data_IF_060197140441
#
_entry.id   IF_060197140441
#
_cell.length_a   1.000
_cell.length_b   1.000
_cell.length_c   1.000
_cell.angle_alpha   90.00
_cell.angle_beta   90.00
_cell.angle_gamma   90.00
#
_symmetry.space_group_name_H-M   'P 1'
#
loop_
_entity.id
_entity.type
_entity.pdbx_description
1 polymer ?
#
# COMPACT_ATOMS: atom_id res chain seq x y z
N UNK A 1 0.07 -23.03 22.15
CA UNK A 1 -1.81 -21.82 21.84
C UNK A 1 -1.31 -20.37 22.99
N UNK A 2 -0.90 -20.23 24.20
CA UNK A 2 -0.70 -19.38 24.97
C UNK A 2 0.64 -18.13 24.10
N UNK A 3 1.41 -19.06 23.97
CA UNK A 3 2.77 -18.52 23.35
C UNK A 3 2.57 -17.81 22.26
N UNK A 4 1.98 -18.52 21.59
CA UNK A 4 1.49 -17.78 19.91
C UNK A 4 0.54 -16.75 20.22
N UNK A 5 -0.22 -16.48 20.94
CA UNK A 5 -0.89 -15.29 21.60
C UNK A 5 0.12 -14.15 21.74
N UNK A 6 0.74 -14.40 22.61
CA UNK A 6 1.14 -13.25 23.44
C UNK A 6 2.71 -12.83 22.27
N UNK A 7 3.03 -13.74 21.36
CA UNK A 7 3.86 -13.51 20.41
C UNK A 7 3.17 -12.77 19.53
N UNK A 8 1.85 -12.74 18.43
CA UNK A 8 0.97 -11.98 18.30
C UNK A 8 1.35 -10.52 18.66
N UNK A 9 0.65 -10.70 20.08
CA UNK A 9 0.17 -9.28 20.41
C UNK A 9 1.65 -8.53 20.74
N UNK A 10 2.37 -9.13 20.98
CA UNK A 10 4.07 -8.28 21.12
C UNK A 10 4.39 -7.56 20.49
N UNK A 11 4.24 -8.57 18.73
CA UNK A 11 4.34 -8.29 17.47
C UNK A 11 3.21 -6.72 16.66
N UNK A 12 2.41 -6.64 16.92
CA UNK A 12 1.30 -5.33 17.33
C UNK A 12 1.20 -4.33 17.55
N UNK A 13 1.84 -4.41 18.90
CA UNK A 13 1.49 -3.39 19.76
C UNK A 13 3.30 -2.91 19.77
N UNK A 14 4.52 -3.00 18.44
CA UNK A 14 5.69 -3.10 18.52
C UNK A 14 5.46 -1.87 17.60
N UNK A 15 4.57 -1.29 16.51
CA UNK A 15 4.67 -0.49 15.92
C UNK A 15 4.22 0.74 16.44
N UNK A 16 3.18 0.45 16.94
CA UNK A 16 2.47 1.81 17.91
C UNK A 16 3.43 2.36 18.52
N UNK A 17 3.76 1.70 19.85
CA UNK A 17 5.20 1.50 20.42
C UNK A 17 6.53 2.49 19.64
N UNK A 18 6.30 2.06 18.80
CA UNK A 18 7.70 3.10 18.33
C UNK A 18 7.23 3.86 17.44
N UNK A 19 6.29 4.48 17.07
CA UNK A 19 5.37 5.55 16.71
C UNK A 19 5.55 6.35 18.11
N UNK A 20 4.97 6.29 19.10
CA UNK A 20 4.89 7.24 20.77
C UNK A 20 6.34 7.14 20.44
N UNK A 21 7.48 6.47 20.50
CA UNK A 21 9.15 6.54 21.30
C UNK A 21 9.36 8.19 19.94
N UNK A 22 9.03 7.91 18.44
CA UNK A 22 9.50 8.47 17.54
C UNK A 22 8.87 9.83 17.74
N UNK A 23 7.87 9.97 18.64
CA UNK A 23 6.86 11.09 18.61
C UNK A 23 7.79 12.05 19.52
N UNK A 24 7.53 11.07 21.01
CA UNK A 24 7.92 11.57 22.33
C UNK A 24 9.07 12.24 22.07
N UNK A 25 10.09 12.15 21.63
CA UNK A 25 11.68 12.25 21.05
C UNK A 25 12.15 12.97 20.37
N UNK A 26 10.95 12.94 19.69
CA UNK A 26 10.93 13.92 18.00
C UNK A 26 12.30 13.53 17.31
N UNK A 27 12.42 11.95 17.44
CA UNK A 27 13.56 11.37 16.69
C UNK A 27 12.89 10.52 15.70
N UNK A 28 12.72 10.86 14.64
CA UNK A 28 11.98 9.96 13.43
C UNK A 28 12.73 8.94 12.91
N UNK A 29 12.29 7.82 12.44
CA UNK A 29 13.09 6.60 11.84
C UNK A 29 11.82 5.62 10.64
N UNK A 30 12.68 5.13 9.86
CA UNK A 30 11.62 5.21 8.70
C UNK A 30 11.36 3.44 9.40
N UNK A 31 10.27 3.69 9.94
CA UNK A 31 9.63 2.03 10.56
C UNK A 31 8.82 1.52 9.48
N UNK A 32 8.22 1.69 8.53
CA UNK A 32 8.12 1.56 7.35
C UNK A 32 8.55 1.55 6.23
N UNK A 33 8.94 0.47 5.17
CA UNK A 33 9.56 0.67 4.51
C UNK A 33 8.55 -0.34 3.19
N UNK A 34 8.41 0.69 1.98
CA UNK A 34 7.57 0.18 0.95
C UNK A 34 9.17 0.01 -0.11
N UNK A 35 9.29 -1.62 -1.05
CA UNK A 35 10.25 -1.94 -0.99
C UNK A 35 9.67 -2.54 -2.68
N UNK A 36 10.31 -1.85 -3.75
CA UNK A 36 9.64 -2.39 -4.83
C UNK A 36 11.13 -3.04 -4.72
N UNK A 37 11.12 -4.71 -5.37
CA UNK A 37 12.29 -5.74 -6.18
C UNK A 37 12.09 -5.88 -7.80
N UNK A 38 11.26 -5.36 -8.27
CA UNK A 38 11.14 -5.66 -9.73
C UNK A 38 10.54 -5.13 -10.98
N UNK A 39 10.98 -4.31 -11.68
CA UNK A 39 9.61 -3.76 -13.19
C UNK A 39 8.94 -4.92 -13.57
N UNK A 40 9.64 -6.31 -13.09
CA UNK A 40 9.11 -7.10 -14.71
C UNK A 40 7.76 -7.34 -13.81
N UNK A 41 6.49 -7.93 -14.51
CA UNK A 41 5.28 -7.96 -14.68
C UNK A 41 5.03 -8.48 -15.27
N UNK A 42 4.04 -9.70 -15.32
CA UNK A 42 2.93 -10.55 -16.06
C UNK A 42 1.53 -10.07 -16.03
N UNK A 43 1.13 -8.88 -15.73
CA UNK A 43 0.11 -7.76 -16.05
C UNK A 43 0.24 -6.80 -17.15
N UNK A 44 -0.66 -6.26 -17.72
CA UNK A 44 -0.32 -5.30 -18.66
C UNK A 44 -1.27 -4.48 -18.47
N UNK A 45 -1.36 -3.86 -16.88
CA UNK A 45 -2.62 -2.58 -16.52
C UNK A 45 -2.17 -1.12 -17.21
N UNK A 46 -3.32 -0.44 -17.28
CA UNK A 46 -3.51 0.82 -18.92
C UNK A 46 -2.87 1.71 -17.98
N UNK A 47 -3.43 1.29 -16.57
CA UNK A 47 -2.88 3.02 -15.89
C UNK A 47 -1.53 2.27 -14.86
N UNK A 48 -0.72 1.49 -15.50
CA UNK A 48 0.65 1.32 -14.33
C UNK A 48 1.43 1.94 -14.51
N UNK A 49 2.27 2.88 -13.77
CA UNK A 49 3.51 3.44 -14.28
C UNK A 49 4.82 3.22 -14.12
N UNK A 50 4.69 1.37 -13.34
CA UNK A 50 5.93 0.94 -13.76
C UNK A 50 5.67 0.64 -15.51
N UNK A 51 4.80 0.35 -16.03
CA UNK A 51 4.41 -0.13 -17.61
C UNK A 51 5.16 0.46 -18.31
N UNK A 52 5.12 2.20 -18.00
CA UNK A 52 4.57 3.52 -18.90
C UNK A 52 6.50 4.01 -18.67
N UNK A 53 6.99 3.21 -17.65
CA UNK A 53 8.32 4.47 -17.12
C UNK A 53 9.39 4.14 -18.24
N UNK A 54 9.41 3.06 -19.76
CA UNK A 54 10.14 2.58 -20.37
C UNK A 54 11.59 2.20 -19.93
N UNK A 55 11.85 1.78 -18.28
CA UNK A 55 12.86 1.89 -17.94
C UNK A 55 13.64 0.25 -17.80
N UNK A 56 14.35 0.01 -18.98
CA UNK A 56 15.12 -1.43 -18.38
C UNK A 56 15.92 -1.75 -17.18
N UNK A 57 15.13 -1.63 -16.03
CA UNK A 57 15.92 -1.87 -14.62
C UNK A 57 16.50 -3.38 -14.27
N UNK A 58 17.37 -3.32 -14.33
CA UNK A 58 18.06 -4.91 -13.38
C UNK A 58 17.64 -5.10 -12.14
N UNK A 59 16.57 -5.87 -12.09
CA UNK A 59 16.78 -6.14 -10.92
C UNK A 59 17.39 -6.46 -9.63
N UNK A 60 16.95 -6.13 -8.74
CA UNK A 60 18.67 -6.36 -7.67
C UNK A 60 18.88 -8.02 -7.11
N UNK A 61 20.01 -7.82 -6.96
CA UNK A 61 20.53 -9.60 -6.74
C UNK A 61 19.72 -9.95 -5.45
N UNK A 62 19.57 -11.22 -4.98
CA UNK A 62 19.49 -11.70 -3.68
C UNK A 62 20.16 -11.27 -2.71
N UNK A 63 21.69 -10.67 -2.58
CA UNK A 63 22.28 -10.43 -1.27
C UNK A 63 21.96 -8.51 -1.67
N UNK A 64 21.94 -8.23 -3.02
CA UNK A 64 21.62 -6.54 -2.51
C UNK A 64 20.42 -6.19 -1.66
N UNK A 65 19.48 -7.63 -2.21
CA UNK A 65 18.36 -7.20 -0.95
C UNK A 65 17.91 -7.57 0.24
N UNK A 66 19.05 -8.44 0.46
CA UNK A 66 19.34 -8.37 1.75
C UNK A 66 20.06 -7.64 2.40
N UNK A 67 21.06 -6.50 1.80
CA UNK A 67 21.67 -5.72 2.64
C UNK A 67 21.14 -4.81 3.07
N UNK A 68 19.70 -4.41 1.73
CA UNK A 68 19.01 -3.45 2.12
C UNK A 68 18.01 -3.50 3.24
N UNK A 69 17.91 -4.79 3.50
CA UNK A 69 17.03 -5.17 4.32
C UNK A 69 18.00 -4.95 5.78
N UNK A 70 18.72 -5.35 5.40
CA UNK A 70 19.97 -5.17 6.95
C UNK A 70 19.95 -3.62 7.81
N UNK A 71 20.18 -3.02 6.68
CA UNK A 71 20.40 -1.15 6.38
C UNK A 71 18.95 -0.93 6.79
N UNK A 72 18.12 -1.04 6.34
CA UNK A 72 16.33 -0.71 6.93
C UNK A 72 16.36 -0.92 8.39
N UNK A 73 17.01 -2.61 8.70
CA UNK A 73 16.56 -3.44 10.20
C UNK A 73 17.46 -2.15 11.13
N UNK A 74 18.61 -1.69 10.63
CA UNK A 74 19.98 -1.43 11.79
C UNK A 74 19.07 0.40 11.89
N UNK A 75 18.12 1.34 11.43
CA UNK A 75 17.84 2.33 11.57
C UNK A 75 16.50 2.19 11.81
N UNK A 76 15.60 0.39 12.27
CA UNK A 76 14.70 0.61 12.96
C UNK A 76 13.60 0.15 12.52
N UNK A 77 13.64 0.17 10.90
CA UNK A 77 12.70 -0.35 10.03
C UNK A 77 12.19 -1.77 11.22
N UNK A 78 11.03 -1.76 10.91
CA UNK A 78 9.85 -3.30 11.54
C UNK A 78 8.86 -3.44 10.75
N UNK A 79 8.23 -3.02 9.57
CA UNK A 79 7.51 -3.28 8.52
C UNK A 79 7.80 -3.07 7.76
N UNK A 80 7.60 -4.23 6.26
CA UNK A 80 7.93 -3.99 5.05
C UNK A 80 6.61 -4.15 4.34
N UNK A 81 6.71 -3.47 3.43
CA UNK A 81 5.59 -4.09 1.68
C UNK A 81 6.32 -4.69 1.01
N UNK A 82 6.33 -5.06 0.21
CA UNK A 82 6.64 -5.48 -0.92
C UNK A 82 5.43 -5.02 -2.24
N UNK A 83 6.10 -4.77 -2.91
CA UNK A 83 5.77 -3.95 -4.35
C UNK A 83 6.98 -4.65 -5.78
N UNK A 84 6.64 -4.05 -7.08
CA UNK A 84 7.20 -4.11 -7.75
C UNK A 84 6.25 -4.17 -8.85
N UNK A 85 6.49 -4.54 -10.47
CA UNK A 85 5.64 -5.26 -11.30
C UNK A 85 4.67 -6.44 -10.36
N UNK A 86 5.30 -7.56 -10.41
CA UNK A 86 5.46 -8.48 -9.98
C UNK A 86 6.14 -9.54 -8.97
N UNK A 87 5.83 -9.78 -7.60
CA UNK A 87 7.21 -9.95 -6.68
C UNK A 87 7.46 -11.64 -7.20
N UNK A 88 6.20 -12.29 -7.43
CA UNK A 88 6.42 -13.92 -7.68
C UNK A 88 6.93 -14.17 -8.86
N UNK A 89 7.05 -13.23 -9.99
CA UNK A 89 8.09 -13.49 -11.08
C UNK A 89 9.80 -13.60 -10.52
N UNK A 90 10.00 -13.57 -9.13
CA UNK A 90 11.49 -13.50 -8.58
C UNK A 90 11.79 -15.21 -8.48
N UNK A 91 12.48 -15.52 -8.69
CA UNK A 91 12.87 -16.90 -7.70
C UNK A 91 13.24 -17.15 -6.71
N UNK A 92 13.80 -16.15 -6.37
CA UNK A 92 14.02 -15.95 -4.91
C UNK A 92 13.42 -15.49 -3.84
N UNK A 93 11.74 -15.58 -3.88
CA UNK A 93 10.77 -14.75 -3.83
C UNK A 93 10.52 -15.68 -2.01
N UNK A 94 10.99 -16.88 -1.73
CA UNK A 94 11.05 -17.62 -0.79
C UNK A 94 11.76 -17.45 0.31
N UNK A 95 13.59 -17.15 -0.26
CA UNK A 95 14.51 -16.88 -0.28
C UNK A 95 14.01 -14.90 1.18
N UNK A 96 13.82 -14.05 0.20
CA UNK A 96 13.41 -12.88 0.81
C UNK A 96 12.99 -13.16 2.05
N UNK A 97 11.78 -13.87 1.77
CA UNK A 97 10.68 -13.44 2.59
C UNK A 97 11.49 -14.15 3.87
N UNK A 98 11.66 -15.56 3.90
CA UNK A 98 12.28 -15.90 4.98
C UNK A 98 13.11 -14.71 5.33
N UNK A 99 14.10 -14.06 5.02
CA UNK A 99 15.64 -13.50 5.81
C UNK A 99 14.21 -12.30 6.32
N UNK A 100 13.69 -11.82 5.54
CA UNK A 100 12.36 -10.64 6.54
C UNK A 100 12.11 -11.13 7.54
N UNK A 101 11.26 -12.54 7.77
CA UNK A 101 11.04 -13.26 8.92
C UNK A 101 12.47 -13.47 9.97
N UNK A 102 13.57 -14.20 9.48
CA UNK A 102 14.81 -14.06 10.35
C UNK A 102 15.07 -12.98 11.31
N UNK A 103 14.60 -11.20 10.19
CA UNK A 103 14.95 -10.28 10.68
C UNK A 103 13.90 -9.57 11.60
N UNK A 104 12.78 -10.49 11.50
CA UNK A 104 11.46 -9.81 12.64
C UNK A 104 10.85 -8.79 11.77
N UNK A 105 10.65 -9.06 10.80
CA UNK A 105 9.92 -7.86 10.12
C UNK A 105 8.44 -8.33 9.82
N UNK A 106 7.34 -7.29 10.00
CA UNK A 106 6.16 -7.59 9.57
C UNK A 106 6.35 -7.31 7.80
N UNK A 107 5.71 -7.99 7.54
CA UNK A 107 6.11 -8.71 5.61
C UNK A 107 4.39 -8.40 5.24
N UNK A 108 4.29 -7.53 3.93
CA UNK A 108 2.64 -7.43 3.66
C UNK A 108 3.37 -7.68 1.82
N UNK A 109 2.52 -8.67 1.30
CA UNK A 109 3.16 -8.35 -0.24
C UNK A 109 1.71 -7.63 -0.89
N UNK A 110 1.98 -7.60 -2.20
CA UNK A 110 1.10 -6.96 -2.95
C UNK A 110 1.31 -7.86 -4.14
N UNK A 111 0.19 -8.14 -4.67
CA UNK A 111 0.35 -9.06 -6.11
C UNK A 111 -0.82 -8.86 -6.56
N UNK A 112 -0.35 -9.63 -8.54
CA UNK A 112 -1.70 -9.14 -9.19
C UNK A 112 -2.63 -10.68 -8.63
N UNK A 113 -2.01 -11.43 -8.16
CA UNK A 113 -2.46 -12.89 -8.07
C UNK A 113 -2.34 -14.09 -9.25
N UNK A 114 -2.15 -13.88 -9.97
CA UNK A 114 -2.00 -14.77 -11.19
C UNK A 114 -1.10 -15.78 -11.30
N UNK A 115 0.39 -15.35 -10.44
CA UNK A 115 1.42 -16.81 -9.72
C UNK A 115 0.88 -17.35 -8.77
N UNK A 116 -0.19 -16.96 -8.17
CA UNK A 116 -0.06 -17.36 -6.53
C UNK A 116 -0.71 -18.91 -6.49
N UNK A 117 -1.57 -19.17 -7.76
CA UNK A 117 -1.81 -20.87 -7.38
C UNK A 117 -0.54 -21.72 -7.43
N UNK A 118 0.30 -21.29 -8.04
CA UNK A 118 1.64 -21.70 -8.37
C UNK A 118 2.43 -21.97 -7.39
N UNK A 119 2.61 -20.39 -6.23
CA UNK A 119 3.86 -20.35 -5.87
C UNK A 119 2.99 -19.16 -4.13
N UNK A 120 1.79 -20.20 -4.11
CA UNK A 120 1.35 -19.55 -2.74
C UNK A 120 1.85 -20.27 -1.28
N UNK A 121 3.07 -21.57 -1.26
CA UNK A 121 3.92 -21.63 -0.78
C UNK A 121 5.22 -21.12 -0.19
N UNK A 122 6.07 -20.41 -1.44
CA UNK A 122 6.76 -19.48 -1.28
C UNK A 122 6.44 -18.75 -0.52
N UNK A 123 5.25 -17.95 -0.31
CA UNK A 123 4.93 -16.83 0.55
C UNK A 123 4.11 -17.23 1.86
N UNK A 124 4.33 -18.52 2.18
CA UNK A 124 3.44 -18.82 3.09
C UNK A 124 3.43 -18.11 4.88
N UNK A 125 5.02 -17.97 4.71
CA UNK A 125 5.18 -16.88 5.84
C UNK A 125 4.99 -15.47 6.25
N UNK A 126 4.68 -14.76 5.58
CA UNK A 126 3.88 -13.18 5.39
C UNK A 126 2.96 -13.24 6.23
N UNK A 127 2.63 -11.85 6.92
CA UNK A 127 1.75 -11.45 7.85
C UNK A 127 0.76 -10.86 7.59
N UNK A 128 0.41 -10.45 5.50
CA UNK A 128 -0.55 -10.33 5.31
C UNK A 128 -0.56 -9.96 3.90
N UNK A 129 -1.16 -10.42 3.02
CA UNK A 129 -1.72 -9.91 1.77
C UNK A 129 -2.45 -9.13 1.07
N UNK A 130 -2.20 -8.37 -0.03
CA UNK A 130 -3.13 -7.59 -0.52
C UNK A 130 -3.05 -8.41 -2.26
N UNK A 131 -4.34 -8.53 -2.68
CA UNK A 131 -4.54 -8.88 -4.07
C UNK A 131 -5.08 -7.49 -5.02
N UNK A 132 -4.65 -7.43 -6.12
CA UNK A 132 -5.52 -6.32 -6.93
C UNK A 132 -6.80 -7.50 -7.58
N UNK A 133 -8.18 -6.23 -7.80
CA UNK A 133 -8.63 -6.58 -8.57
C UNK A 133 -9.80 -5.23 -8.61
N UNK A 134 -10.15 -4.71 -10.05
CA UNK A 134 -10.79 -3.56 -10.05
C UNK A 134 -12.25 -3.70 -10.76
N UNK A 135 -12.70 -4.33 -10.35
CA UNK A 135 -14.33 -4.33 -10.74
C UNK A 135 -14.95 -6.21 -11.21
N UNK A 136 -15.89 -6.20 -12.08
CA UNK A 136 -16.39 -7.29 -13.06
C UNK A 136 -15.27 -7.81 -13.65
N UNK A 137 -15.48 -9.05 -14.81
CA UNK A 137 -14.56 -9.38 -15.56
C UNK A 137 -14.07 -8.46 -16.36
N UNK A 138 -15.34 -7.91 -17.13
CA UNK A 138 -15.08 -7.21 -18.58
C UNK A 138 -14.25 -5.74 -17.99
N UNK A 139 -14.35 -5.11 -16.83
CA UNK A 139 -14.19 -3.67 -16.80
C UNK A 139 -12.53 -4.00 -16.05
N UNK A 140 -12.17 -5.07 -14.76
CA UNK A 140 -11.02 -5.55 -14.53
C UNK A 140 -10.20 -6.11 -15.72
N UNK A 141 -10.32 -6.89 -16.58
CA UNK A 141 -9.78 -7.09 -17.57
C UNK A 141 -9.65 -6.27 -18.99
N UNK A 142 -10.18 -5.29 -18.51
CA UNK A 142 -9.93 -3.76 -19.57
C UNK A 142 -8.82 -3.19 -18.84
N UNK A 143 -9.03 -2.83 -17.62
CA UNK A 143 -7.93 -2.38 -16.93
C UNK A 143 -6.70 -3.17 -16.88
N UNK A 144 -6.28 -4.35 -16.86
CA UNK A 144 -5.20 -5.00 -15.85
C UNK A 144 -5.03 -6.17 -17.19
N UNK A 145 -5.62 -6.61 -18.26
CA UNK A 145 -5.88 -7.53 -18.88
C UNK A 145 -6.28 -8.47 -19.19
N UNK A 146 -6.90 -9.57 -20.38
CA UNK A 146 -7.41 -10.50 -20.94
C UNK A 146 -7.18 -11.47 -19.71
N UNK A 147 -8.37 -12.39 -19.10
CA UNK A 147 -7.98 -13.50 -18.03
C UNK A 147 -7.60 -12.80 -16.51
N UNK A 148 -7.24 -11.76 -16.57
CA UNK A 148 -6.68 -11.72 -15.22
C UNK A 148 -7.50 -11.18 -13.96
N UNK A 149 -9.02 -11.36 -14.59
CA UNK A 149 -10.40 -11.43 -13.12
C UNK A 149 -10.44 -12.88 -12.85
N UNK A 150 -10.11 -14.02 -13.78
CA UNK A 150 -10.26 -15.10 -13.50
C UNK A 150 -9.00 -15.33 -12.35
N UNK A 151 -8.23 -15.51 -13.17
CA UNK A 151 -6.84 -14.92 -12.10
C UNK A 151 -6.82 -14.91 -10.41
N UNK A 152 -7.07 -13.42 -10.37
CA UNK A 152 -7.40 -12.60 -8.94
C UNK A 152 -8.47 -13.48 -8.64
N UNK A 153 -9.38 -13.92 -8.82
CA UNK A 153 -10.81 -14.72 -7.90
C UNK A 153 -10.18 -16.07 -7.65
N UNK A 154 -9.61 -16.94 -8.35
CA UNK A 154 -9.30 -17.99 -7.99
C UNK A 154 -8.13 -18.20 -6.62
N UNK A 155 -7.30 -16.68 -7.37
CA UNK A 155 -6.05 -16.30 -5.98
C UNK A 155 -6.91 -15.99 -4.48
N UNK A 156 -7.51 -15.23 -4.73
CA UNK A 156 -8.80 -14.81 -3.50
C UNK A 156 -9.60 -15.98 -2.97
N UNK A 157 -10.01 -16.76 -4.05
CA UNK A 157 -10.31 -18.01 -2.81
C UNK A 157 -9.32 -18.72 -2.29
N UNK A 158 -8.23 -19.19 -2.92
CA UNK A 158 -7.38 -20.01 -2.67
C UNK A 158 -6.45 -19.45 -0.90
N UNK A 159 -6.38 -18.15 -0.90
CA UNK A 159 -5.89 -17.31 -0.48
C UNK A 159 -6.71 -17.32 1.01
N UNK A 160 -8.00 -16.96 1.11
CA UNK A 160 -9.00 -17.26 2.19
C UNK A 160 -8.73 -19.03 2.61
N UNK A 161 -8.85 -19.71 1.67
CA UNK A 161 -9.24 -20.90 2.38
C UNK A 161 -7.71 -21.66 2.84
N UNK A 162 -6.49 -20.95 2.51
CA UNK A 162 -5.50 -21.02 3.53
C UNK A 162 -5.37 -20.16 4.21
N UNK A 163 -6.13 -18.83 4.58
CA UNK A 163 -6.18 -18.47 6.37
C UNK A 163 -5.40 -17.22 5.89
N UNK A 164 -4.71 -16.98 5.12
CA UNK A 164 -4.49 -16.16 5.04
C UNK A 164 -5.06 -14.12 5.17
N UNK A 165 -4.21 -13.24 5.98
CA UNK A 165 -5.20 -11.74 6.12
C UNK A 165 -5.23 -11.33 4.87
N UNK A 166 -6.05 -10.92 3.80
CA UNK A 166 -6.34 -10.40 2.51
C UNK A 166 -6.86 -9.11 2.96
N UNK A 167 -6.58 -8.27 1.93
CA UNK A 167 -6.93 -7.18 1.89
C UNK A 167 -7.22 -6.95 -0.15
N UNK A 168 -8.33 -6.75 -0.62
CA UNK A 168 -8.26 -6.75 -2.35
C UNK A 168 -8.10 -5.41 -2.64
N UNK A 169 -7.68 -4.82 -3.22
CA UNK A 169 -7.11 -3.10 -3.94
C UNK A 169 -7.50 -3.58 -5.02
N UNK A 170 -8.90 -2.23 -5.14
CA UNK A 170 -8.99 -1.62 -6.46
C UNK A 170 -9.09 -0.67 -6.72
N UNK A 171 -8.43 -0.35 -7.87
CA UNK A 171 -8.33 1.22 -8.50
C UNK A 171 -9.13 1.40 -9.61
N UNK A 172 -9.92 2.67 -8.90
CA UNK A 172 -11.28 2.86 -9.85
C UNK A 172 -11.33 3.85 -10.85
N UNK A 173 -11.54 3.57 -11.71
CA UNK A 173 -11.11 3.91 -13.00
C UNK A 173 -13.01 4.61 -13.59
N UNK A 174 -13.20 5.28 -14.63
CA UNK A 174 -14.05 5.88 -15.46
C UNK A 174 -15.19 4.56 -15.65
N UNK A 175 -14.26 3.31 -15.95
CA UNK A 175 -15.03 1.92 -16.37
C UNK A 175 -15.41 1.09 -15.19
N UNK A 176 -14.55 1.00 -13.73
CA UNK A 176 -15.10 0.27 -12.80
C UNK A 176 -15.75 1.20 -11.73
N UNK A 177 -16.11 2.30 -11.94
CA UNK A 177 -17.10 3.45 -10.64
C UNK A 177 -18.12 2.58 -9.77
N UNK A 178 -18.79 1.64 -11.47
CA UNK A 178 -20.47 1.02 -11.17
C UNK A 178 -19.84 -0.21 -10.87
N UNK A 179 -18.90 -0.61 -10.84
CA UNK A 179 -18.45 -2.04 -9.47
C UNK A 179 -18.59 -1.74 -8.30
N UNK A 180 -18.26 -0.77 -7.42
CA UNK A 180 -17.62 -0.20 -6.41
C UNK A 180 -19.05 -1.52 -5.40
N UNK A 181 -20.30 -1.56 -5.30
CA UNK A 181 -21.13 -2.23 -4.64
C UNK A 181 -20.94 -4.13 -5.13
N UNK A 182 -20.48 -4.22 -6.47
CA UNK A 182 -20.22 -5.49 -6.73
C UNK A 182 -18.95 -6.03 -5.67
N UNK A 183 -18.34 -5.07 -5.82
CA UNK A 183 -16.96 -5.32 -5.02
C UNK A 183 -16.86 -5.42 -3.54
N UNK A 184 -17.99 -4.56 -2.89
CA UNK A 184 -18.15 -4.91 -1.49
C UNK A 184 -18.63 -5.88 -1.17
N UNK A 185 -19.81 -6.26 -2.23
CA UNK A 185 -20.98 -7.57 -1.58
C UNK A 185 -19.48 -8.86 -1.89
N UNK A 186 -18.63 -9.35 -3.15
CA UNK A 186 -17.83 -10.04 -3.20
C UNK A 186 -16.84 -9.88 -1.66
N UNK A 187 -17.01 -8.71 -1.45
CA UNK A 187 -15.85 -8.49 -0.08
C UNK A 187 -16.41 -9.74 0.95
N UNK A 188 -18.13 -8.86 1.53
CA UNK A 188 -18.48 -9.46 2.31
C UNK A 188 -19.19 -10.78 2.03
N UNK A 189 -19.22 -11.13 0.89
CA UNK A 189 -19.40 -12.93 0.86
C UNK A 189 -18.45 -13.89 1.33
N UNK A 190 -16.85 -13.49 0.62
CA UNK A 190 -15.77 -14.28 0.56
C UNK A 190 -15.03 -13.93 1.98
N UNK A 191 -15.40 -12.63 2.94
CA UNK A 191 -14.89 -12.48 3.81
C UNK A 191 -13.45 -11.97 3.97
N UNK A 192 -13.37 -11.10 3.11
CA UNK A 192 -11.90 -10.23 3.20
C UNK A 192 -12.51 -8.53 3.42
N UNK A 193 -11.00 -7.66 3.51
CA UNK A 193 -11.49 -6.53 3.35
C UNK A 193 -11.16 -5.40 2.20
N UNK A 194 -12.30 -5.01 1.50
CA UNK A 194 -12.11 -4.25 0.27
C UNK A 194 -11.53 -2.54 0.69
N UNK A 195 -10.16 -2.38 -0.35
CA UNK A 195 -9.96 -1.08 -0.20
C UNK A 195 -9.77 -0.65 -1.59
N UNK A 196 -9.86 0.88 -1.63
CA UNK A 196 -10.59 1.75 -3.27
C UNK A 196 -8.75 2.43 -3.43
N UNK A 197 -8.73 2.87 -4.74
CA UNK A 197 -7.51 4.07 -4.54
C UNK A 197 -8.64 4.34 -5.92
N UNK A 198 -8.69 5.70 -6.00
CA UNK A 198 -8.72 6.49 -7.05
C UNK A 198 -7.78 7.05 -8.29
N UNK A 199 -8.17 6.37 -9.62
CA UNK A 199 -7.35 7.35 -10.46
C UNK A 199 -7.69 8.60 -10.85
N UNK A 200 -7.09 9.59 -10.59
CA UNK A 200 -7.49 10.53 -10.56
C UNK A 200 -6.51 11.40 -11.38
N UNK A 201 -6.41 11.36 -12.92
CA UNK A 201 -5.41 12.19 -13.68
C UNK A 201 -3.81 11.02 -13.57
N UNK A 202 -3.84 10.75 -14.65
CA UNK A 202 -2.59 10.22 -14.84
C UNK A 202 -1.66 11.25 -14.84
N UNK A 203 -0.49 10.57 -14.48
CA UNK A 203 0.99 11.18 -14.51
C UNK A 203 1.52 11.07 -16.24
N UNK A 204 1.02 10.15 -16.92
CA UNK A 204 1.22 9.81 -18.30
C UNK A 204 0.18 10.19 -19.31
N UNK A 205 0.33 10.05 -20.29
CA UNK A 205 -0.41 10.54 -21.51
C UNK A 205 -1.77 9.93 -22.60
N UNK A 206 -1.49 8.67 -21.70
CA UNK A 206 -2.33 7.00 -22.41
C UNK A 206 -3.55 7.38 -21.50
N UNK A 207 -3.49 7.76 -20.28
CA UNK A 207 -4.60 7.29 -19.02
C UNK A 207 -5.53 8.20 -18.64
N UNK A 208 -5.57 9.55 -19.86
CA UNK A 208 -6.65 10.58 -19.58
C UNK A 208 -7.97 9.77 -19.88
N UNK A 209 -8.08 8.85 -20.55
CA UNK A 209 -9.56 8.65 -20.70
C UNK A 209 -10.21 7.58 -18.99
N UNK A 210 -9.49 6.99 -18.69
CA UNK A 210 -9.39 6.22 -17.42
C UNK A 210 -9.81 6.97 -16.24
N UNK A 211 -9.18 8.23 -16.26
CA UNK A 211 -8.98 9.50 -15.06
C UNK A 211 -10.30 9.73 -14.53
N UNK A 212 -10.86 9.26 -13.30
CA UNK A 212 -12.36 10.63 -12.87
C UNK A 212 -11.85 11.81 -12.87
N UNK A 213 -13.09 12.75 -13.10
CA UNK A 213 -13.33 13.86 -13.13
C UNK A 213 -13.17 14.11 -11.13
N UNK A 214 -13.32 15.29 -11.28
CA UNK A 214 -13.57 15.94 -9.85
C UNK A 214 -14.61 15.42 -9.29
N UNK A 215 -15.75 15.65 -9.72
CA UNK A 215 -17.07 15.30 -9.58
C UNK A 215 -17.32 13.93 -9.18
N UNK A 216 -17.02 13.08 -10.21
CA UNK A 216 -17.10 12.05 -10.20
C UNK A 216 -16.30 11.10 -9.14
N UNK A 217 -15.02 11.78 -9.48
CA UNK A 217 -14.18 11.33 -7.53
C UNK A 217 -15.05 11.36 -6.35
N UNK A 218 -15.83 12.61 -6.07
CA UNK A 218 -16.50 12.90 -4.82
C UNK A 218 -17.83 11.95 -5.04
N UNK A 219 -19.06 11.65 -5.64
CA UNK A 219 -19.27 10.83 -5.73
C UNK A 219 -19.59 9.39 -5.97
N UNK A 220 -17.89 8.67 -6.45
CA UNK A 220 -17.24 7.71 -5.78
C UNK A 220 -16.99 7.45 -3.94
N UNK A 221 -16.47 8.43 -3.75
CA UNK A 221 -16.36 8.58 -2.21
C UNK A 221 -17.47 8.53 -1.35
N UNK A 222 -18.81 9.19 -1.99
CA UNK A 222 -19.80 9.17 -1.36
C UNK A 222 -20.42 7.91 -1.50
N UNK A 223 -20.58 7.40 -2.54
CA UNK A 223 -20.89 5.79 -2.85
C UNK A 223 -19.75 5.01 -1.64
N UNK A 224 -19.11 4.97 -1.62
CA UNK A 224 -17.81 4.11 -0.74
C UNK A 224 -18.73 4.46 0.94
N UNK A 225 -18.51 5.62 1.15
CA UNK A 225 -19.07 5.94 2.58
C UNK A 225 -20.22 5.62 2.68
N UNK A 226 -21.27 5.28 1.93
CA UNK A 226 -22.82 4.53 2.20
C UNK A 226 -22.82 3.34 2.23
N UNK A 227 -21.70 2.39 1.60
CA UNK A 227 -21.57 1.48 1.29
C UNK A 227 -21.04 0.58 2.73
N UNK A 228 -20.16 1.43 3.37
CA UNK A 228 -19.07 0.97 4.85
C UNK A 228 -20.59 1.52 5.95
N UNK A 229 -21.08 2.82 5.56
CA UNK A 229 -22.11 2.71 7.14
C UNK A 229 -23.19 1.16 6.69
N UNK A 230 -23.25 0.91 5.66
CA UNK A 230 -24.41 -0.50 5.74
C UNK A 230 -23.76 -1.24 5.97
N UNK A 231 -22.82 -1.34 6.29
CA UNK A 231 -21.71 -2.34 7.04
C UNK A 231 -20.89 -3.98 5.86
N UNK A 232 -20.67 -3.59 4.76
CA UNK A 232 -19.93 -3.57 3.79
C UNK A 232 -18.20 -3.53 4.53
N UNK A 233 -17.55 -4.17 4.12
CA UNK A 233 -15.98 -4.36 4.83
C UNK A 233 -15.41 -3.77 4.27
N UNK A 234 -15.60 -2.25 4.16
CA UNK A 234 -14.53 -1.34 3.15
C UNK A 234 -13.22 -1.24 4.53
N UNK A 235 -12.00 -1.42 3.90
CA UNK A 235 -10.99 -1.01 5.06
C UNK A 235 -10.58 0.45 5.31
N UNK A 236 -10.72 1.17 4.61
CA UNK A 236 -10.42 2.75 4.39
C UNK A 236 -11.15 3.29 5.64
N UNK A 237 -10.20 4.27 6.55
CA UNK A 237 -11.44 4.52 7.58
C UNK A 237 -12.04 5.60 7.26
N UNK A 238 -13.35 6.44 7.52
CA UNK A 238 -14.23 7.12 7.88
C UNK A 238 -13.33 8.99 8.02
N UNK A 239 -12.43 8.89 8.62
CA UNK A 239 -11.72 10.04 8.37
C UNK A 239 -11.15 10.56 7.52
N UNK A 240 -10.73 9.01 6.66
CA UNK A 240 -9.54 9.41 5.09
C UNK A 240 -10.62 9.47 4.26
N UNK A 241 -11.65 8.70 3.86
CA UNK A 241 -12.44 8.94 3.14
C UNK A 241 -13.16 10.78 2.87
N UNK A 242 -13.75 11.15 4.04
CA UNK A 242 -14.13 12.27 4.67
C UNK A 242 -12.72 13.21 4.19
N UNK A 243 -11.86 12.85 4.51
CA UNK A 243 -10.36 13.89 4.22
C UNK A 243 -10.44 13.97 2.55
N UNK A 244 -10.57 12.98 1.90
CA UNK A 244 -10.53 12.95 0.31
C UNK A 244 -11.46 13.39 0.00
N UNK A 245 -12.97 13.42 0.14
CA UNK A 245 -13.90 14.07 -0.23
C UNK A 245 -14.14 15.20 0.00
N UNK A 246 -13.76 15.78 0.92
CA UNK A 246 -13.86 17.37 1.42
C UNK A 246 -11.81 17.90 1.17
N UNK A 247 -11.36 17.12 0.50
CA UNK A 247 -10.30 17.96 -0.26
C UNK A 247 -10.56 19.80 -0.84
N UNK A 248 -9.89 20.24 -0.03
CA UNK A 248 -10.04 21.75 -0.51
C UNK A 248 -9.84 22.37 -2.15
N UNK A 249 -9.21 21.82 -2.55
CA UNK A 249 -8.78 21.98 -4.13
C UNK A 249 -9.70 20.70 -5.25
N UNK A 250 -8.90 21.48 -6.63
CA UNK A 250 -9.60 20.51 -7.25
C UNK A 250 -8.34 18.99 -7.28
N UNK A 251 -8.96 17.77 -8.03
CA UNK A 251 -7.73 16.75 -7.63
C UNK A 251 -6.51 16.93 -8.17
N UNK A 252 -6.48 17.50 -9.51
CA UNK A 252 -5.09 17.91 -10.18
C UNK A 252 -4.20 18.82 -8.96
N UNK A 253 -4.70 19.31 -7.91
CA UNK A 253 -3.78 19.53 -6.73
C UNK A 253 -3.60 18.58 -5.92
N UNK A 254 -3.02 17.50 -6.34
CA UNK A 254 -2.82 16.17 -5.31
C UNK A 254 -2.03 16.01 -3.99
N UNK A 255 -1.34 17.20 -3.57
CA UNK A 255 -0.29 17.24 -2.19
C UNK A 255 -0.76 19.05 -2.08
N UNK A 256 -0.07 18.95 -0.97
CA UNK A 256 -0.19 20.58 -0.53
C UNK A 256 1.37 20.78 0.56
N UNK A 257 1.80 21.48 0.40
CA UNK A 257 3.03 22.11 1.40
C UNK A 257 2.25 22.51 3.01
N UNK A 258 2.98 22.92 3.27
CA UNK A 258 2.30 23.58 4.71
C UNK A 258 1.99 25.19 4.63
N UNK A 259 2.32 25.73 3.79
CA UNK A 259 1.90 26.95 3.76
C UNK A 259 0.79 27.22 2.58
N UNK A 260 0.88 26.38 2.36
CA UNK A 260 -0.87 25.96 1.27
C UNK A 260 -1.97 25.42 1.95
N UNK A 261 -1.83 25.61 3.39
CA UNK A 261 -2.88 24.22 4.31
C UNK A 261 -4.20 25.85 4.51
N UNK A 262 -5.33 25.58 3.65
CA UNK A 262 -7.10 26.89 4.02
C UNK A 262 -6.61 26.91 5.45
N UNK A 263 -6.90 28.33 6.36
CA UNK A 263 -6.91 28.25 7.72
C UNK A 263 -8.49 27.33 8.37
N UNK A 264 -8.11 27.20 8.97
CA UNK A 264 -8.95 26.29 9.67
C UNK A 264 -9.12 24.68 9.54
N UNK A 265 -8.53 24.62 7.92
CA UNK A 265 -8.86 23.04 7.52
C UNK A 265 -7.90 22.06 8.73
N UNK A 266 -8.51 21.00 9.16
CA UNK A 266 -8.25 19.55 9.90
C UNK A 266 -7.76 18.47 8.84
N UNK A 267 -6.98 18.73 7.41
CA UNK A 267 -6.45 17.95 7.17
C UNK A 267 -5.46 16.69 7.74
N UNK A 268 -5.77 15.85 7.34
CA UNK A 268 -4.39 14.47 7.85
C UNK A 268 -3.31 14.96 7.31
N UNK A 269 -2.53 14.79 8.39
CA UNK A 269 -0.70 15.08 8.51
C UNK A 269 -0.37 14.11 7.87
N UNK A 270 1.07 14.38 7.12
CA UNK A 270 1.72 13.32 6.02
C UNK A 270 3.01 12.90 7.05
N UNK A 271 3.15 11.72 7.37
CA UNK A 271 4.31 11.15 8.00
C UNK A 271 5.26 11.09 7.23
N UNK A 272 4.50 10.31 5.67
CA UNK A 272 5.96 9.90 4.78
C UNK A 272 6.75 10.20 4.89
N UNK A 273 8.25 9.55 4.42
CA UNK A 273 9.30 10.81 4.73
C UNK A 273 10.10 10.75 6.08
N UNK A 274 9.49 10.75 7.05
CA UNK A 274 9.25 10.70 8.56
C UNK A 274 9.61 9.21 9.25
N UNK A 275 8.64 8.42 9.03
CA UNK A 275 8.24 7.46 9.46
C UNK A 275 7.74 5.62 8.75
N UNK A 276 7.34 6.40 7.01
CA UNK A 276 7.60 5.12 6.31
C UNK A 276 8.48 6.21 4.70
N UNK A 277 9.08 5.23 3.70
CA UNK A 277 9.45 6.21 3.27
C UNK A 277 9.27 4.86 2.13
N UNK A 278 9.87 4.74 0.77
CA UNK A 278 10.01 3.69 -0.64
C UNK A 278 11.43 3.89 -0.99
N UNK A 279 11.33 2.59 -1.53
CA UNK A 279 12.68 2.51 -2.02
C UNK A 279 12.47 1.47 -3.68
N UNK A 280 12.90 2.17 -4.51
CA UNK A 280 12.33 2.25 -5.69
C UNK A 280 13.22 0.47 -6.95
N UNK A 281 12.60 -0.21 -7.13
CA UNK A 281 12.99 -1.09 -8.07
C UNK A 281 14.59 -0.98 -8.68
N UNK A 282 14.80 0.69 -8.76
CA UNK A 282 16.03 0.72 -9.15
C UNK A 282 16.83 1.50 -8.47
N UNK A 283 16.76 1.50 -7.07
CA UNK A 283 17.35 1.71 -5.78
C UNK A 283 17.59 3.08 -5.26
N UNK A 284 16.15 3.87 -6.17
CA UNK A 284 15.94 5.24 -5.80
C UNK A 284 15.65 5.07 -4.28
N UNK A 285 15.63 6.23 -3.42
CA UNK A 285 14.77 6.65 -2.17
C UNK A 285 14.13 7.17 -2.52
N UNK A 286 12.91 7.43 -1.91
CA UNK A 286 11.78 8.59 -2.29
C UNK A 286 10.85 8.33 -1.01
N UNK A 287 10.43 10.37 -0.45
CA UNK A 287 9.49 9.54 0.91
C UNK A 287 8.36 8.93 0.80
N UNK A 288 7.94 9.37 -0.40
CA UNK A 288 6.28 8.18 -0.72
C UNK A 288 6.16 7.53 -2.35
N UNK A 289 5.80 6.54 -2.38
CA UNK A 289 5.76 5.93 -4.09
C UNK A 289 4.38 7.30 -5.03
N UNK A 290 4.10 8.15 -4.36
CA UNK A 290 3.56 8.89 -5.25
C UNK A 290 4.51 10.22 -5.63
N UNK A 291 5.80 10.50 -5.16
CA UNK A 291 6.90 11.18 -5.37
C UNK A 291 8.10 10.52 -6.04
N UNK A 292 7.63 9.34 -6.52
CA UNK A 292 8.76 8.51 -7.50
C UNK A 292 8.84 8.96 -9.15
N UNK A 293 9.21 10.96 -8.78
CA UNK A 293 9.55 11.06 -10.14
C UNK A 293 10.82 11.73 -9.57
N UNK A 294 11.97 11.90 -10.38
CA UNK A 294 13.08 13.10 -10.33
C UNK A 294 13.08 14.13 -10.67
N UNK A 295 11.35 14.87 -11.30
CA UNK A 295 11.45 16.25 -11.78
C UNK A 295 10.78 16.61 -10.12
N UNK A 296 9.78 15.95 -9.30
CA UNK A 296 9.06 16.47 -8.31
C UNK A 296 10.37 16.11 -7.15
N UNK A 297 10.63 14.90 -6.96
CA UNK A 297 11.92 14.81 -5.63
C UNK A 297 13.20 14.03 -6.13
N UNK A 298 14.83 14.97 -6.11
CA UNK A 298 15.56 14.28 -6.42
C UNK A 298 16.13 13.56 -5.26
N UNK A 299 16.05 11.76 -5.82
CA UNK A 299 16.08 11.03 -4.60
C UNK A 299 17.53 10.49 -5.06
N UNK A 300 18.06 9.91 -3.70
CA UNK A 300 19.41 8.95 -3.83
C UNK A 300 19.29 7.73 -4.24
N UNK A 301 20.21 7.02 -4.63
CA UNK A 301 20.10 5.77 -4.74
C UNK A 301 20.44 4.70 -3.82
N UNK A 302 20.27 3.88 -3.05
CA UNK A 302 20.60 3.50 -2.15
C UNK A 302 21.74 2.40 -2.12
N UNK A 303 22.25 1.78 -3.54
CA UNK A 303 23.44 1.09 -3.61
C UNK A 303 24.49 1.98 -3.70
N UNK A 304 24.56 3.41 -3.63
CA UNK A 304 25.70 4.39 -4.17
C UNK A 304 25.95 4.93 -2.82
N UNK A 305 24.71 5.00 -1.95
CA UNK A 305 24.78 5.84 -1.08
C UNK A 305 24.94 5.24 0.79
N UNK A 306 23.86 3.94 0.46
CA UNK A 306 22.91 3.59 1.50
C UNK A 306 21.71 3.96 2.07
N UNK A 307 21.23 3.48 2.68
CA UNK A 307 19.61 3.54 2.97
C UNK A 307 19.67 4.79 4.04
N UNK A 308 21.14 4.47 4.86
CA UNK A 308 21.19 5.55 5.89
C UNK A 308 20.76 7.17 5.24
N UNK A 309 21.94 7.84 4.61
CA UNK A 309 22.23 8.51 3.80
C UNK A 309 20.99 9.01 3.21
N UNK A 310 20.64 7.85 2.22
CA UNK A 310 19.42 8.50 1.74
C UNK A 310 18.03 8.45 2.36
N UNK A 311 17.88 8.62 3.38
CA UNK A 311 16.48 8.15 4.85
C UNK A 311 16.98 10.14 4.97
N UNK A 312 17.73 10.56 5.34
CA UNK A 312 18.78 11.86 6.19
C UNK A 312 18.25 12.71 5.37
N UNK A 313 18.77 12.66 3.48
CA UNK A 313 18.03 12.92 2.59
C UNK A 313 16.95 13.45 2.65
N UNK A 314 15.74 12.15 2.56
CA UNK A 314 14.72 12.59 2.43
C UNK A 314 14.11 13.35 3.54
N UNK A 315 14.35 13.08 4.87
CA UNK A 315 13.90 14.39 5.83
C UNK A 315 14.51 15.62 5.88
N UNK A 316 15.49 15.77 4.99
CA UNK A 316 15.86 17.13 4.98
C UNK A 316 15.01 18.11 3.92
N UNK A 317 14.71 17.00 2.69
CA UNK A 317 14.27 17.72 1.23
C UNK A 317 13.37 17.62 1.47
N UNK A 318 12.09 16.31 1.98
CA UNK A 318 10.64 16.47 1.85
C UNK A 318 9.87 17.59 2.08
N UNK A 319 8.90 18.47 1.21
CA UNK A 319 7.85 19.30 1.25
C UNK A 319 6.70 19.19 1.67
N UNK A 320 6.20 18.12 0.85
CA UNK A 320 4.85 17.80 1.03
C UNK A 320 4.17 17.34 2.52
N UNK A 321 3.03 17.74 3.01
CA UNK A 321 2.35 17.90 3.94
C UNK A 321 1.01 17.48 4.33
N UNK A 322 0.60 16.91 3.33
CA UNK A 322 -0.37 16.75 3.10
C UNK A 322 -1.24 16.22 1.62
N UNK A 323 -2.26 15.20 1.87
CA UNK A 323 -3.07 14.54 0.26
C UNK A 323 -4.52 14.32 0.37
N UNK A 324 -4.50 13.75 -0.50
CA UNK A 324 -5.89 13.45 -0.53
C UNK A 324 -5.86 11.36 -0.71
N UNK A 325 -4.69 10.84 -0.85
CA UNK A 325 -4.96 9.59 -1.49
C UNK A 325 -4.77 8.64 -0.37
N UNK A 326 -5.79 7.77 -0.68
CA UNK A 326 -6.57 7.11 0.36
C UNK A 326 -5.78 5.85 1.35
N UNK A 327 -5.05 5.34 0.77
CA UNK A 327 -4.23 4.32 1.05
C UNK A 327 -2.81 4.91 1.88
N UNK A 328 -2.60 6.06 1.37
CA UNK A 328 -1.01 6.56 1.92
C UNK A 328 -2.18 7.63 3.37
N UNK A 329 -3.10 8.00 3.35
CA UNK A 329 -3.71 8.59 4.79
C UNK A 329 -4.10 7.80 5.60
N UNK A 330 -4.48 6.50 5.51
CA UNK A 330 -5.01 5.47 6.33
C UNK A 330 -3.62 4.87 7.42
N UNK A 331 -2.32 4.84 6.40
CA UNK A 331 -1.44 5.19 6.93
C UNK A 331 -0.86 6.32 7.74
N UNK A 332 -0.95 7.31 7.17
CA UNK A 332 -0.73 8.60 8.19
C UNK A 332 -1.51 8.50 9.13
N UNK A 333 -2.98 8.46 9.30
CA UNK A 333 -3.78 8.38 11.05
C UNK A 333 -3.31 7.01 11.89
N UNK A 334 -2.55 5.85 11.06
CA UNK A 334 -1.85 4.97 11.92
C UNK A 334 -0.26 5.73 12.35
N UNK A 335 0.15 6.26 11.32
CA UNK A 335 1.54 6.93 11.85
C UNK A 335 1.68 8.28 12.36
N UNK A 336 0.83 8.67 12.43
CA UNK A 336 -0.34 9.85 13.55
C UNK A 336 -0.29 9.84 14.64
N UNK A 337 -0.40 8.19 15.17
CA UNK A 337 -0.64 8.09 16.13
C UNK A 337 -2.66 7.84 16.73
N UNK A 338 -3.36 7.73 15.65
CA UNK A 338 -4.91 7.93 16.28
C UNK A 338 -5.09 6.46 16.87
N UNK A 339 -5.51 6.41 18.13
CA UNK A 339 -5.92 5.78 18.80
C UNK A 339 -7.42 4.93 18.36
N UNK A 340 -8.27 5.77 17.43
CA UNK A 340 -9.27 4.99 16.87
C UNK A 340 -8.83 4.24 15.76
N UNK A 341 -7.94 4.58 15.03
CA UNK A 341 -7.28 3.91 13.54
C UNK A 341 -6.50 2.50 14.33
N UNK A 342 -6.08 2.76 15.46
CA UNK A 342 -5.17 1.91 16.02
C UNK A 342 -6.81 0.37 16.46
N UNK A 343 -7.35 0.85 17.20
CA UNK A 343 -8.58 -0.17 17.53
C UNK A 343 -9.13 -0.74 16.17
N UNK A 344 -9.27 0.13 15.35
CA UNK A 344 -10.15 -0.55 14.08
C UNK A 344 -9.14 -1.36 13.77
N UNK A 345 -7.86 -1.41 13.44
CA UNK A 345 -6.66 -2.06 12.82
C UNK A 345 -6.94 -3.51 13.37
N UNK A 346 -6.77 -3.05 14.80
CA UNK A 346 -6.72 -4.07 15.93
C UNK A 346 -8.20 -5.10 15.86
N UNK A 347 -9.17 -5.08 15.68
CA UNK A 347 -10.31 -5.05 15.71
C UNK A 347 -10.83 -6.16 14.99
N UNK A 348 -10.10 -5.15 13.27
CA UNK A 348 -10.31 -5.94 11.93
C UNK A 348 -9.26 -7.56 12.26
N UNK A 349 -8.42 -7.28 12.96
CA UNK A 349 -7.01 -8.44 13.21
C UNK A 349 -7.83 -9.51 14.38
N UNK A 350 -8.52 -8.95 15.29
CA UNK A 350 -9.42 -10.01 15.92
C UNK A 350 -10.56 -10.29 15.78
N UNK A 351 -11.11 -9.95 14.81
CA UNK A 351 -12.29 -10.48 14.33
C UNK A 351 -12.40 -11.84 13.76
N UNK A 352 -11.07 -11.83 13.11
CA UNK A 352 -11.05 -12.70 12.31
C UNK A 352 -10.27 -14.00 12.91
N UNK A 353 -9.57 -13.44 14.30
CA UNK A 353 -9.57 -14.72 15.32
C UNK A 353 -10.62 -15.66 16.07
N UNK A 354 -11.20 -14.74 16.35
CA UNK A 354 -12.93 -15.48 16.58
C UNK A 354 -13.37 -16.00 15.81
N UNK A 355 -13.56 -15.62 14.37
CA UNK A 355 -14.56 -16.77 13.35
C UNK A 355 -13.26 -17.68 12.84
N UNK A 356 -12.64 -18.19 13.35
CA UNK A 356 -12.01 -19.40 13.22
C UNK A 356 -12.04 -20.67 14.68
N UNK A 357 -13.02 -20.26 15.64
CA UNK A 357 -14.15 -20.51 16.27
C UNK A 357 -15.51 -20.91 15.84
#
# INVERSE_FOLDING_TARGET
>A
MITDTLRQIKTRLRLPYQILKCRVLNKYKPLVILLYLTDRCNSKCRYCVGNWSGREIKDYTTDEVKKIIDECRSLGSIHITIHGGELLLRDDTKEIIDYLKKKKFYVNIVTNGILLPSKIDEIANIDSLCISLDGREENNDYNRGKGTYKASMTAIKLVKERGFKLVVQSTLTKRSVNDIEYLCRQAKEIGYYQQFSLLLRPLTPGETELGLSDEGARDVLRQIIELKKKGYPVFTSYRTLNNALNWPYGFDKQRLEMNEFPPGNKLIRCFFGKLKIAIDADGFAYPCSTLNDPRIFKALNVKDVGVRKAYEHILKNKSCEACYYLTQNDWNLLLGGSLRQYVGQVHIQLSEIFKKR
#
